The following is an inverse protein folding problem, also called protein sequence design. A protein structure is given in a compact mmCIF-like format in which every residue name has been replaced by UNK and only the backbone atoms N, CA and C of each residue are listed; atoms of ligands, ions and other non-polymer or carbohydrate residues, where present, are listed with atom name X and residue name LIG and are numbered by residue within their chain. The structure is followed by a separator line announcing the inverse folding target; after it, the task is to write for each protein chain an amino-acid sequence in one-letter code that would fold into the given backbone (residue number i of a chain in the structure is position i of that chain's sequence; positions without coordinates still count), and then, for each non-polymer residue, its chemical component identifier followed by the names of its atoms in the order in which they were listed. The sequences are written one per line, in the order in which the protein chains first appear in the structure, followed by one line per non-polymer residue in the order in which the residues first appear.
data_IF_458258086844
#
_entry.id   IF_458258086844
#
_cell.length_a   1.000
_cell.length_b   1.000
_cell.length_c   1.000
_cell.angle_alpha   90.00
_cell.angle_beta   90.00
_cell.angle_gamma   90.00
#
_symmetry.space_group_name_H-M   'P 1'
#
loop_
_entity.id
_entity.type
_entity.pdbx_description
1 polymer ?
#
# COMPACT_ATOMS: atom_id res chain seq x y z
N UNK A 1 20.35 2.97 -3.34
CA UNK A 1 21.08 2.01 -2.52
C UNK A 1 20.21 2.02 -1.21
N UNK A 2 20.41 3.13 -0.85
CA UNK A 2 19.62 4.02 0.28
C UNK A 2 18.34 3.04 1.25
N UNK A 3 17.15 3.18 -0.05
CA UNK A 3 16.40 2.68 0.33
C UNK A 3 16.29 1.23 0.32
N UNK A 4 16.96 0.18 -0.47
CA UNK A 4 16.69 -0.72 -0.05
C UNK A 4 17.58 -1.87 0.91
N UNK A 5 18.38 -1.22 1.54
CA UNK A 5 19.01 -1.32 2.78
C UNK A 5 18.00 -0.72 4.05
N UNK A 6 17.69 0.34 4.05
CA UNK A 6 16.22 0.39 5.08
C UNK A 6 15.62 -0.42 5.16
N UNK A 7 14.57 -0.67 3.82
CA UNK A 7 13.81 -1.92 3.94
C UNK A 7 14.28 -2.94 4.60
N UNK A 8 15.38 -3.56 4.11
CA UNK A 8 15.84 -5.01 4.49
C UNK A 8 16.23 -4.72 5.81
N UNK A 9 17.03 -4.06 6.36
CA UNK A 9 16.57 -3.90 8.05
C UNK A 9 15.32 -3.77 8.43
N UNK A 10 14.59 -3.31 8.23
CA UNK A 10 13.60 -2.64 9.02
C UNK A 10 12.64 -3.97 8.99
N UNK A 11 12.76 -4.52 7.67
CA UNK A 11 11.65 -5.99 7.41
C UNK A 11 12.28 -7.14 8.25
N UNK A 12 13.74 -7.34 8.41
CA UNK A 12 14.57 -8.17 9.16
C UNK A 12 14.39 -7.93 10.53
N UNK A 13 13.93 -6.97 11.04
CA UNK A 13 13.94 -6.57 12.54
C UNK A 13 12.21 -6.36 13.27
N UNK A 14 11.40 -6.21 11.97
CA UNK A 14 9.82 -6.13 12.37
C UNK A 14 9.02 -7.22 12.93
N UNK A 15 8.11 -6.83 13.83
CA UNK A 15 7.33 -7.83 15.01
C UNK A 15 5.94 -7.45 14.60
N UNK A 16 5.11 -8.39 14.14
CA UNK A 16 3.67 -8.50 13.83
C UNK A 16 3.37 -9.55 14.54
N UNK A 17 1.67 -9.34 14.90
CA UNK A 17 0.79 -10.73 15.28
C UNK A 17 0.60 -11.09 13.97
N UNK A 18 -0.14 -12.48 13.69
CA UNK A 18 -0.53 -13.60 12.59
C UNK A 18 -1.64 -12.69 12.20
N UNK A 19 -2.59 -12.05 13.26
CA UNK A 19 -3.61 -11.23 12.88
C UNK A 19 -3.36 -10.52 11.56
N UNK A 20 -4.18 -10.68 10.62
CA UNK A 20 -4.07 -9.73 9.29
C UNK A 20 -3.98 -8.28 9.27
N UNK A 21 -4.81 -7.70 10.02
CA UNK A 21 -4.79 -6.16 10.02
C UNK A 21 -3.43 -5.73 10.62
N UNK A 22 -2.95 -6.13 11.44
CA UNK A 22 -1.56 -6.22 12.29
C UNK A 22 -0.54 -6.60 11.12
N UNK A 23 -0.37 -7.46 10.62
CA UNK A 23 0.48 -7.57 9.63
C UNK A 23 0.20 -7.27 8.14
N UNK A 24 -1.00 -6.53 8.00
CA UNK A 24 -1.05 -5.35 7.15
C UNK A 24 -0.47 -4.18 7.52
N UNK A 25 -0.87 -3.87 8.73
CA UNK A 25 -0.47 -2.32 9.27
C UNK A 25 1.08 -2.28 9.40
N UNK A 26 2.12 -3.59 9.88
CA UNK A 26 3.19 -3.48 9.93
C UNK A 26 4.03 -3.41 8.73
N UNK A 27 3.41 -4.01 7.74
CA UNK A 27 3.73 -4.03 5.98
C UNK A 27 4.16 -2.56 5.48
N UNK A 28 2.70 -1.72 5.74
CA UNK A 28 2.85 -0.59 5.35
C UNK A 28 3.77 0.61 6.34
N UNK A 29 4.05 0.13 7.63
CA UNK A 29 4.82 0.64 8.74
C UNK A 29 6.12 0.69 7.67
N UNK A 30 6.86 -0.93 7.58
CA UNK A 30 7.93 -1.05 6.83
C UNK A 30 8.24 -0.22 5.35
N UNK A 31 7.23 0.02 4.42
CA UNK A 31 7.06 0.96 2.90
C UNK A 31 6.84 2.11 3.51
N UNK A 32 6.10 2.57 4.16
CA UNK A 32 6.53 3.96 4.52
C UNK A 32 7.70 4.56 4.91
N UNK A 33 8.70 3.75 5.69
CA UNK A 33 10.14 3.74 6.19
C UNK A 33 10.61 4.58 4.69
N UNK A 34 10.09 4.00 3.24
CA UNK A 34 11.21 4.07 2.50
C UNK A 34 10.24 4.82 1.45
N UNK A 35 9.39 5.85 1.42
CA UNK A 35 8.36 6.43 0.67
C UNK A 35 8.83 7.65 0.29
N UNK A 36 8.95 8.23 -0.53
CA UNK A 36 8.94 9.33 -1.43
C UNK A 36 8.25 10.27 -1.71
N UNK A 37 8.41 11.77 -0.03
CA UNK A 37 7.52 12.74 -0.50
C UNK A 37 7.83 13.67 -1.26
N UNK A 38 6.62 14.28 -1.81
CA UNK A 38 7.01 15.56 -2.53
C UNK A 38 7.56 16.48 -2.73
N UNK A 39 8.40 17.11 -2.87
CA UNK A 39 9.11 17.56 -3.04
C UNK A 39 10.98 17.37 -3.07
N UNK A 40 11.05 16.20 -2.31
CA UNK A 40 12.39 15.56 -1.81
C UNK A 40 13.10 14.74 -2.95
N UNK A 41 12.47 14.71 -4.23
CA UNK A 41 13.21 14.04 -5.00
C UNK A 41 12.99 14.78 -6.56
N UNK A 42 13.88 15.86 -6.77
CA UNK A 42 13.61 16.58 -8.39
C UNK A 42 14.33 15.33 -9.26
N UNK A 43 13.35 15.68 -10.22
CA UNK A 43 13.65 15.07 -12.08
C UNK A 43 13.37 16.23 -12.64
N UNK A 44 14.14 16.93 -13.30
CA UNK A 44 14.40 17.97 -13.87
C UNK A 44 13.05 18.78 -13.58
N UNK A 45 12.15 19.68 -14.10
CA UNK A 45 11.19 20.09 -13.18
C UNK A 45 10.02 19.18 -13.08
N UNK A 46 9.96 18.17 -12.81
CA UNK A 46 9.42 17.16 -11.50
C UNK A 46 9.72 16.79 -10.58
N UNK A 47 8.68 16.32 -9.74
CA UNK A 47 9.42 15.20 -8.77
C UNK A 47 9.07 13.86 -8.48
N UNK A 48 9.81 13.06 -8.11
CA UNK A 48 9.11 11.83 -7.91
C UNK A 48 8.78 11.63 -6.56
N UNK A 49 7.60 10.74 -6.71
CA UNK A 49 6.67 10.32 -5.32
C UNK A 49 6.82 8.80 -5.56
N UNK A 50 6.21 8.37 -4.28
CA UNK A 50 5.56 6.81 -4.18
C UNK A 50 3.80 7.63 -4.41
N UNK A 51 3.79 7.07 -5.71
CA UNK A 51 2.16 7.18 -6.40
C UNK A 51 0.95 6.60 -5.53
N UNK A 52 1.43 5.25 -5.00
CA UNK A 52 0.73 4.12 -4.24
C UNK A 52 1.58 3.08 -3.61
N UNK A 53 1.16 3.03 -2.16
CA UNK A 53 1.72 1.75 -2.02
C UNK A 53 1.03 0.35 -1.90
N UNK A 54 1.25 -1.09 -1.86
CA UNK A 54 0.11 -2.47 -2.16
C UNK A 54 0.89 -3.09 -1.22
N UNK A 55 0.42 -3.98 -0.35
CA UNK A 55 0.31 -5.26 0.21
C UNK A 55 -0.59 -6.32 -0.35
N UNK A 56 0.01 -7.91 -0.57
CA UNK A 56 -0.74 -8.55 -1.20
C UNK A 56 -1.12 -10.10 -0.27
N UNK A 57 -2.48 -10.08 0.59
CA UNK A 57 -2.13 -11.62 0.84
C UNK A 57 -2.39 -12.32 -0.23
N UNK A 58 -1.56 -13.26 -0.48
CA UNK A 58 -1.60 -14.17 -1.27
C UNK A 58 -2.17 -15.85 -0.89
N UNK A 59 -2.62 -16.05 0.34
CA UNK A 59 -3.22 -16.97 0.96
C UNK A 59 -4.69 -16.34 0.98
N UNK A 60 -5.45 -15.39 0.94
CA UNK A 60 -6.45 -15.04 1.11
C UNK A 60 -6.94 -14.39 -0.27
N UNK A 61 -5.91 -14.36 -0.71
CA UNK A 61 -6.28 -13.31 -2.00
C UNK A 61 -6.08 -12.03 -2.35
N UNK A 62 -6.36 -11.41 -1.46
CA UNK A 62 -6.90 -10.28 -1.00
C UNK A 62 -5.78 -8.98 -1.58
N UNK A 63 -6.05 -8.09 -2.07
CA UNK A 63 -4.95 -7.02 -2.82
C UNK A 63 -5.57 -5.58 -1.72
N UNK A 64 -4.70 -5.25 -1.10
CA UNK A 64 -4.60 -3.79 -0.13
C UNK A 64 -3.89 -3.08 -1.09
N UNK A 65 -4.58 -1.77 -0.94
CA UNK A 65 -3.01 -0.84 -1.44
C UNK A 65 -3.54 0.94 -0.54
N UNK A 66 -3.08 1.75 -0.28
CA UNK A 66 -3.12 3.13 -0.15
C UNK A 66 -2.57 4.35 -1.05
N UNK A 67 -3.15 5.61 -1.58
CA UNK A 67 -2.29 6.23 -2.75
C UNK A 67 -1.53 7.45 -1.80
N UNK A 68 -0.82 8.12 -2.31
CA UNK A 68 -0.42 9.19 -2.20
C UNK A 68 -1.49 10.47 -1.18
N UNK A 69 -2.66 10.20 -1.97
CA UNK A 69 -3.46 11.37 -1.42
C UNK A 69 -4.83 10.48 -0.79
N UNK A 70 -4.49 9.29 -0.62
CA UNK A 70 -5.47 8.13 0.10
C UNK A 70 -4.35 7.73 1.56
N UNK A 71 -4.47 7.93 2.42
CA UNK A 71 -3.54 7.29 3.26
C UNK A 71 -4.47 5.91 4.30
N UNK A 72 -5.72 5.72 3.91
CA UNK A 72 -6.72 4.95 4.47
C UNK A 72 -6.12 3.58 3.23
N UNK A 73 -6.18 2.57 4.30
CA UNK A 73 -5.82 1.11 3.21
C UNK A 73 -7.51 0.47 2.96
N UNK A 74 -7.26 0.54 1.44
CA UNK A 74 -8.15 -0.47 0.63
C UNK A 74 -8.09 -1.49 0.32
N UNK A 75 -8.83 -2.26 0.11
CA UNK A 75 -8.93 -3.75 -0.15
C UNK A 75 -9.14 -4.05 -1.47
N UNK A 76 -9.34 -4.92 -2.23
CA UNK A 76 -10.18 -5.80 -3.26
C UNK A 76 -10.01 -7.19 -2.78
N UNK A 77 -10.69 -8.00 -2.42
CA UNK A 77 -10.40 -9.43 -2.58
C UNK A 77 -10.84 -10.29 -4.46
N UNK A 78 -10.08 -10.95 -4.37
CA UNK A 78 -10.41 -11.89 -6.03
C UNK A 78 -11.29 -12.70 -5.63
N UNK A 79 -11.55 -13.26 -4.62
CA UNK A 79 -12.16 -14.28 -4.39
C UNK A 79 -13.55 -13.88 -3.90
N UNK A 80 -14.22 -12.53 -3.86
CA UNK A 80 -15.38 -12.27 -4.14
C UNK A 80 -15.90 -11.84 -5.45
N UNK A 81 -14.93 -12.09 -6.41
CA UNK A 81 -15.49 -11.59 -7.76
C UNK A 81 -15.84 -13.31 -8.73
N UNK A 82 -16.27 -13.11 -10.03
CA UNK A 82 -16.45 -14.34 -10.57
C UNK A 82 -15.24 -14.32 -11.34
N UNK A 83 -13.95 -15.90 -10.89
CA UNK A 83 -12.71 -15.79 -11.69
C UNK A 83 -13.26 -16.61 -13.54
N UNK A 84 -13.97 -17.27 -13.23
CA UNK A 84 -15.03 -17.82 -14.73
C UNK A 84 -15.48 -16.88 -15.56
N UNK A 85 -15.37 -15.32 -15.21
CA UNK A 85 -15.70 -14.21 -16.29
C UNK A 85 -14.78 -13.92 -17.62
N UNK A 86 -15.17 -13.66 -18.87
CA UNK A 86 -14.56 -13.61 -19.24
C UNK A 86 -14.01 -12.15 -19.94
N UNK A 87 -14.14 -11.14 -19.20
CA UNK A 87 -14.13 -9.74 -19.20
C UNK A 87 -13.40 -9.29 -18.18
N UNK A 88 -12.69 -8.28 -18.43
CA UNK A 88 -11.73 -7.64 -17.12
C UNK A 88 -12.67 -6.96 -16.24
N UNK A 89 -12.57 -7.09 -15.01
CA UNK A 89 -13.07 -6.49 -13.61
C UNK A 89 -11.78 -5.33 -13.12
N UNK A 90 -12.28 -4.37 -13.33
CA UNK A 90 -11.83 -2.92 -13.17
C UNK A 90 -11.83 -2.39 -11.92
N UNK A 91 -11.26 -1.72 -11.02
CA UNK A 91 -11.23 -0.91 -9.91
C UNK A 91 -10.67 0.27 -9.84
N UNK A 92 -11.49 1.71 -10.12
CA UNK A 92 -11.19 2.84 -9.86
C UNK A 92 -10.08 2.50 -8.52
N UNK A 93 -8.93 3.61 -8.59
CA UNK A 93 -8.36 4.02 -7.51
C UNK A 93 -8.97 5.00 -6.67
N UNK A 94 -9.30 4.83 -5.36
CA UNK A 94 -9.94 5.51 -4.50
C UNK A 94 -8.58 6.61 -4.30
N UNK A 95 -8.17 7.59 -4.26
CA UNK A 95 -7.12 8.50 -4.14
C UNK A 95 -7.54 9.93 -3.94
N UNK A 96 -8.88 10.03 -3.12
CA UNK A 96 -9.33 10.74 -2.42
C UNK A 96 -9.21 10.63 -0.86
N UNK A 97 -8.75 11.48 0.23
CA UNK A 97 -8.33 10.85 1.43
C UNK A 97 -9.60 10.72 2.17
N UNK A 98 -9.69 9.39 3.05
CA UNK A 98 -11.08 9.04 3.74
C UNK A 98 -10.88 9.29 4.64
N UNK A 99 -11.25 10.78 5.54
CA UNK A 99 -11.36 11.47 6.45
C UNK A 99 -12.84 10.92 7.44
N UNK A 100 -12.87 10.12 8.66
CA UNK A 100 -13.64 9.70 9.42
C UNK A 100 -13.72 10.96 10.85
N UNK A 101 -14.22 11.75 10.49
CA UNK A 101 -14.92 12.61 11.39
C UNK A 101 -15.51 12.20 12.73
N UNK A 102 -15.46 11.90 13.70
CA UNK A 102 -16.04 11.66 15.20
C UNK A 102 -17.02 12.09 15.65
N UNK A 103 -17.52 13.37 15.65
CA UNK A 103 -17.88 14.54 15.88
C UNK A 103 -18.85 14.93 14.86
#
# INVERSE_FOLDING_TARGET
MSRFVRVYFIKKYSLSSEEETKSVGQFFHIMNSVNQQRGCCKLNDKYEITIYTSCLNLNEGIYYYNTYNNKQISAINLFKENLNNNNLITYELIDTEQIKYQN
#
